data_IF_515406131759
#
_entry.id   IF_515406131759
#
_cell.length_a   1.000
_cell.length_b   1.000
_cell.length_c   1.000
_cell.angle_alpha   90.00
_cell.angle_beta   90.00
_cell.angle_gamma   90.00
#
_symmetry.space_group_name_H-M   'P 1'
#
loop_
_entity.id
_entity.type
_entity.pdbx_description
1 polymer ?
#
# COMPACT_ATOMS: atom_id res chain seq x y z
N UNK A 1 5.31 23.12 7.95
CA UNK A 1 4.23 23.11 8.10
C UNK A 1 3.61 22.89 6.95
N UNK A 2 1.98 22.55 6.72
CA UNK A 2 1.05 21.90 6.27
C UNK A 2 1.72 21.67 4.42
N UNK A 3 1.80 23.05 4.11
CA UNK A 3 2.67 23.52 3.11
C UNK A 3 3.72 23.17 2.30
N UNK A 4 4.50 23.01 3.64
CA UNK A 4 6.18 22.37 3.47
C UNK A 4 5.82 21.20 3.34
N UNK A 5 5.00 20.17 3.75
CA UNK A 5 4.25 18.86 3.31
C UNK A 5 4.15 18.85 2.32
N UNK A 6 3.34 19.61 1.61
CA UNK A 6 2.58 19.63 0.00
C UNK A 6 4.14 19.76 -0.91
N UNK A 7 4.44 20.82 -0.73
CA UNK A 7 5.99 21.49 -1.38
C UNK A 7 7.12 19.82 -1.29
N UNK A 8 7.13 19.21 -0.51
CA UNK A 8 8.34 18.29 -0.36
C UNK A 8 7.38 17.18 -0.96
N UNK A 9 6.30 16.75 -0.96
CA UNK A 9 5.53 15.56 -1.77
C UNK A 9 5.81 15.70 -3.03
N UNK A 10 5.47 17.16 -3.69
CA UNK A 10 5.48 17.65 -5.40
C UNK A 10 7.23 17.17 -5.28
N UNK A 11 8.15 17.97 -4.90
CA UNK A 11 9.17 17.62 -5.40
C UNK A 11 10.07 15.95 -4.98
N UNK A 12 9.50 15.50 -4.35
CA UNK A 12 9.89 14.20 -4.43
C UNK A 12 9.27 13.53 -5.56
N UNK A 13 7.98 13.53 -6.21
CA UNK A 13 7.34 13.00 -7.31
C UNK A 13 8.43 13.65 -8.09
N UNK A 14 8.50 14.85 -8.61
CA UNK A 14 9.18 15.26 -9.62
C UNK A 14 10.69 15.02 -9.69
N UNK A 15 11.33 14.86 -8.52
CA UNK A 15 12.45 13.80 -9.18
C UNK A 15 12.76 12.64 -8.98
N UNK A 16 12.05 11.88 -8.11
CA UNK A 16 11.79 10.40 -8.34
C UNK A 16 11.05 10.06 -9.98
N UNK A 17 10.45 11.35 -10.25
CA UNK A 17 9.92 10.31 -11.99
C UNK A 17 11.35 11.00 -13.11
N UNK A 18 11.74 11.72 -12.33
CA UNK A 18 13.18 12.58 -13.62
C UNK A 18 14.31 11.25 -13.32
N UNK A 19 14.38 10.80 -11.94
CA UNK A 19 15.87 9.81 -11.68
C UNK A 19 14.68 8.09 -12.45
N UNK A 20 13.78 8.14 -12.14
CA UNK A 20 13.03 6.75 -12.74
C UNK A 20 13.13 6.63 -14.60
N UNK A 21 13.13 7.46 -14.98
CA UNK A 21 13.03 7.56 -16.70
C UNK A 21 14.25 8.08 -16.65
N UNK A 22 15.71 7.77 -16.18
CA UNK A 22 16.99 7.80 -16.50
C UNK A 22 16.99 6.44 -16.36
N UNK A 23 16.49 5.71 -15.42
CA UNK A 23 16.57 3.90 -15.10
C UNK A 23 16.25 3.18 -16.73
N UNK A 24 17.27 2.00 -16.87
CA UNK A 24 16.64 1.53 -17.68
C UNK A 24 15.99 0.07 -16.58
N UNK A 25 14.45 -0.40 -16.91
CA UNK A 25 13.77 -1.52 -15.94
C UNK A 25 12.86 -1.85 -17.58
N UNK A 26 12.26 -3.26 -16.64
CA UNK A 26 11.55 -4.17 -17.29
C UNK A 26 9.79 -3.67 -16.77
N UNK A 27 9.95 -2.99 -15.70
CA UNK A 27 8.86 -2.62 -15.28
C UNK A 27 8.78 -1.48 -14.05
N UNK A 28 7.39 -0.94 -13.37
CA UNK A 28 7.71 -0.38 -12.29
C UNK A 28 6.91 -0.53 -11.39
N UNK A 29 7.45 -0.97 -10.17
CA UNK A 29 6.71 -1.40 -8.81
C UNK A 29 6.83 -0.51 -7.96
N UNK A 30 5.47 -0.28 -7.29
CA UNK A 30 5.43 0.95 -6.61
C UNK A 30 4.48 0.27 -5.53
N UNK A 31 4.58 1.04 -3.87
CA UNK A 31 4.01 0.67 -2.43
C UNK A 31 3.71 1.75 -1.73
N UNK A 32 2.42 1.65 -1.56
CA UNK A 32 0.95 2.66 -1.31
C UNK A 32 1.49 3.63 -0.14
N UNK A 33 2.63 3.88 0.27
CA UNK A 33 2.65 4.17 1.30
C UNK A 33 3.41 5.63 1.34
N UNK A 34 3.16 6.69 0.92
CA UNK A 34 1.50 6.84 0.99
C UNK A 34 1.22 6.70 -0.80
N UNK A 35 -0.75 6.74 -1.04
CA UNK A 35 -1.27 6.82 -2.44
C UNK A 35 -0.37 7.48 -3.47
N UNK A 36 0.29 8.27 -3.07
CA UNK A 36 0.89 9.33 -3.85
C UNK A 36 1.72 9.23 -4.30
N UNK A 37 2.41 8.04 -3.89
CA UNK A 37 3.44 7.33 -4.89
C UNK A 37 2.94 6.76 -6.25
N UNK A 38 2.12 6.85 -6.44
CA UNK A 38 1.74 6.20 -7.54
C UNK A 38 1.52 7.39 -9.44
N UNK A 39 1.83 8.47 -8.06
CA UNK A 39 2.52 9.82 -9.46
C UNK A 39 3.69 9.47 -9.89
N UNK A 40 4.64 9.31 -9.56
CA UNK A 40 6.22 9.08 -10.06
C UNK A 40 5.92 8.02 -10.80
N UNK A 41 5.40 7.26 -10.06
CA UNK A 41 5.31 5.66 -10.78
C UNK A 41 4.77 5.68 -12.27
N UNK A 42 3.51 6.22 -11.98
CA UNK A 42 2.98 6.00 -13.24
C UNK A 42 3.07 6.97 -14.61
N UNK A 43 3.99 8.10 -14.47
CA UNK A 43 4.40 8.83 -14.88
C UNK A 43 6.30 8.17 -15.46
N UNK A 44 6.98 6.91 -14.89
CA UNK A 44 7.93 6.33 -14.88
C UNK A 44 7.68 5.55 -16.15
N UNK A 45 6.57 4.68 -15.65
CA UNK A 45 6.33 3.82 -16.78
C UNK A 45 5.73 4.19 -18.05
N UNK A 46 5.42 5.22 -17.80
CA UNK A 46 4.35 5.21 -19.20
C UNK A 46 5.45 6.22 -20.06
N UNK A 47 7.09 6.87 -19.49
CA UNK A 47 8.12 6.93 -20.24
C UNK A 47 8.52 6.13 -20.69
N UNK A 48 8.73 5.19 -20.10
CA UNK A 48 9.24 4.01 -20.03
C UNK A 48 9.27 2.69 -20.67
N UNK A 49 7.80 3.14 -21.14
CA UNK A 49 6.86 2.27 -21.52
C UNK A 49 6.49 0.88 -21.20
N UNK A 50 6.69 0.30 -20.05
CA UNK A 50 6.42 -0.69 -19.06
C UNK A 50 5.62 -1.00 -18.19
N UNK A 51 4.86 -1.63 -17.64
CA UNK A 51 4.00 -2.27 -17.04
C UNK A 51 4.55 -1.38 -15.43
N UNK A 52 3.36 -1.25 -14.84
CA UNK A 52 3.22 -0.63 -13.07
C UNK A 52 2.72 -1.70 -12.75
N UNK A 53 3.05 -2.38 -11.65
CA UNK A 53 2.45 -3.23 -10.43
C UNK A 53 2.49 -2.22 -9.46
N UNK A 54 1.47 -2.42 -8.78
CA UNK A 54 1.08 -1.82 -7.69
C UNK A 54 0.84 -2.56 -6.60
N UNK A 55 1.59 -2.04 -5.48
CA UNK A 55 1.10 -2.97 -4.15
C UNK A 55 0.48 -1.97 -3.01
N UNK A 56 -0.81 -2.52 -2.71
CA UNK A 56 -1.54 -1.65 -1.81
C UNK A 56 -1.51 -2.21 -0.45
N UNK A 57 -1.08 -1.15 0.34
CA UNK A 57 -0.62 -1.81 2.15
C UNK A 57 -1.82 -1.51 2.80
N UNK A 58 -2.06 0.02 2.38
CA UNK A 58 -3.46 0.69 2.91
C UNK A 58 -4.25 0.60 2.06
N UNK A 59 -5.94 -0.05 2.35
CA UNK A 59 -6.67 0.61 2.21
C UNK A 59 -7.36 2.42 1.63
N UNK A 60 -5.98 3.50 1.40
CA UNK A 60 -6.29 4.69 0.87
C UNK A 60 -7.40 5.20 -0.22
N UNK A 61 -8.12 5.95 -0.04
CA UNK A 61 -8.50 6.72 1.09
C UNK A 61 -9.27 6.43 2.33
N UNK A 62 -10.13 5.65 1.70
CA UNK A 62 -11.05 5.36 2.97
C UNK A 62 -10.81 5.07 4.62
N UNK A 63 -9.53 4.49 4.30
CA UNK A 63 -8.65 4.69 6.23
C UNK A 63 -8.62 5.96 6.80
N UNK A 64 -8.05 7.60 6.71
CA UNK A 64 -7.90 8.28 6.67
C UNK A 64 -9.65 8.93 6.92
N UNK A 65 -10.20 8.93 6.05
CA UNK A 65 -11.97 9.48 6.19
C UNK A 65 -12.10 8.33 7.66
N UNK A 66 -12.06 7.74 7.31
CA UNK A 66 -13.33 6.78 9.03
C UNK A 66 -12.17 7.10 10.18
N UNK A 67 -10.98 7.41 10.39
CA UNK A 67 -10.37 8.21 11.00
C UNK A 67 -10.74 9.47 11.38
N UNK A 68 -11.45 10.31 10.19
CA UNK A 68 -11.34 11.90 10.60
C UNK A 68 -10.05 12.71 9.93
N UNK A 69 -9.09 11.52 9.71
CA UNK A 69 -7.82 12.60 9.41
C UNK A 69 -8.14 13.73 7.86
N UNK A 70 -8.85 13.00 6.98
CA UNK A 70 -9.12 13.59 6.21
C UNK A 70 -11.05 14.15 5.79
N UNK A 71 -11.19 15.17 6.61
CA UNK A 71 -12.15 15.64 6.31
C UNK A 71 -13.00 16.94 5.47
N UNK A 72 -12.29 17.01 4.84
CA UNK A 72 -12.89 18.01 3.19
C UNK A 72 -13.28 17.04 2.30
N UNK A 73 -14.61 17.21 1.98
CA UNK A 73 -15.32 16.54 0.89
C UNK A 73 -14.97 17.06 -0.52
N UNK A 74 -13.54 17.93 -1.15
CA UNK A 74 -13.32 17.97 -2.68
C UNK A 74 -11.76 17.14 -2.11
N UNK A 75 -10.86 17.08 -0.90
CA UNK A 75 -9.93 16.00 -0.78
C UNK A 75 -10.18 15.03 -0.98
N UNK A 76 -11.67 14.17 -0.15
CA UNK A 76 -11.51 13.26 -0.14
C UNK A 76 -12.47 12.22 -1.64
N UNK A 77 -13.30 12.96 -2.61
CA UNK A 77 -13.12 13.24 -3.87
C UNK A 77 -11.78 13.22 -4.87
N UNK A 78 -10.88 13.98 -4.75
CA UNK A 78 -9.51 13.88 -5.54
C UNK A 78 -8.78 12.83 -5.00
N UNK A 79 -8.78 12.11 -3.69
CA UNK A 79 -7.80 11.02 -3.52
C UNK A 79 -8.69 9.77 -3.35
N UNK A 80 -10.16 9.85 -3.65
CA UNK A 80 -10.52 8.30 -4.71
C UNK A 80 -10.84 8.19 -5.92
N UNK A 81 -10.16 9.60 -6.74
CA UNK A 81 -9.50 9.82 -8.37
C UNK A 81 -8.58 9.42 -8.11
N UNK A 82 -7.31 9.44 -7.26
CA UNK A 82 -6.38 9.33 -6.99
C UNK A 82 -6.07 7.79 -7.18
N UNK A 83 -6.81 7.14 -6.77
CA UNK A 83 -7.12 5.76 -6.09
C UNK A 83 -7.47 4.91 -7.38
N UNK A 84 -8.52 5.59 -7.73
CA UNK A 84 -8.75 5.01 -9.21
C UNK A 84 -8.14 5.43 -10.43
N UNK A 85 -7.34 6.33 -11.00
CA UNK A 85 -6.24 6.51 -11.04
C UNK A 85 -5.22 5.45 -11.12
N UNK A 86 -4.07 5.07 -9.94
CA UNK A 86 -3.12 4.69 -9.83
C UNK A 86 -3.57 2.83 -9.96
N UNK A 87 -5.34 2.43 -9.90
CA UNK A 87 -5.22 1.57 -10.23
C UNK A 87 -5.57 0.96 -11.57
N UNK A 88 -5.92 2.23 -12.59
CA UNK A 88 -6.35 1.71 -13.68
C UNK A 88 -4.72 1.74 -14.80
N UNK A 89 -4.00 2.50 -14.12
CA UNK A 89 -2.60 2.54 -14.52
C UNK A 89 -1.81 1.25 -14.10
N UNK A 90 -2.12 0.28 -13.45
CA UNK A 90 -1.31 -0.77 -12.64
C UNK A 90 -1.83 -1.81 -14.00
N UNK A 91 -0.88 -2.83 -14.28
CA UNK A 91 -1.22 -3.93 -15.07
C UNK A 91 -1.20 -4.82 -14.19
N UNK A 92 -1.08 -5.35 -12.84
CA UNK A 92 -1.19 -5.79 -11.56
C UNK A 92 -1.11 -4.98 -10.50
N UNK A 93 -2.53 -5.51 -9.51
CA UNK A 93 -2.05 -5.17 -8.30
C UNK A 93 -1.65 -6.15 -7.14
N UNK A 94 -0.78 -6.13 -6.31
CA UNK A 94 -0.15 -7.03 -4.64
C UNK A 94 -1.29 -6.81 -3.53
N UNK A 95 -1.97 -7.13 -3.51
CA UNK A 95 -2.59 -6.92 -2.10
C UNK A 95 -2.26 -8.01 -0.77
N UNK A 96 -1.89 -7.33 0.16
CA UNK A 96 -1.49 -7.63 1.43
C UNK A 96 -2.55 -8.95 2.06
N UNK A 97 -3.71 -8.90 2.24
CA UNK A 97 -4.98 -9.65 2.97
C UNK A 97 -6.03 -9.81 1.78
N UNK A 98 -6.56 -11.11 2.15
CA UNK A 98 -8.28 -11.13 1.20
C UNK A 98 -8.85 -9.98 1.70
N UNK A 99 -8.79 -9.34 2.62
CA UNK A 99 -10.20 -8.60 2.53
C UNK A 99 -9.43 -7.22 1.68
N UNK A 100 -7.80 -6.71 1.92
CA UNK A 100 -7.75 -5.35 0.71
C UNK A 100 -8.22 -5.83 -0.81
N UNK A 101 -7.86 -7.09 -1.49
CA UNK A 101 -7.93 -7.62 -2.27
C UNK A 101 -9.39 -7.53 -2.73
N UNK A 102 -10.30 -7.49 -1.46
CA UNK A 102 -11.92 -7.48 -1.89
C UNK A 102 -12.23 -5.70 -2.04
N UNK A 103 -11.31 -4.86 -0.90
CA UNK A 103 -11.16 -3.58 -1.19
C UNK A 103 -11.03 -3.19 -2.67
N UNK A 104 -9.94 -3.53 -3.02
CA UNK A 104 -9.66 -3.07 -4.35
C UNK A 104 -10.25 -3.67 -6.04
N UNK A 105 -11.22 -4.85 -5.60
CA UNK A 105 -12.21 -5.24 -6.00
C UNK A 105 -13.73 -4.74 -6.38
N UNK A 106 -13.75 -4.26 -4.92
CA UNK A 106 -14.94 -3.59 -5.33
C UNK A 106 -14.72 -1.84 -5.83
N UNK A 107 -13.72 -1.51 -6.30
CA UNK A 107 -13.41 0.01 -7.14
C UNK A 107 -13.27 -0.45 -8.09
N UNK A 108 -13.87 -1.38 -8.77
CA UNK A 108 -14.04 -2.19 -10.27
C UNK A 108 -12.80 -2.32 -10.61
N UNK A 109 -11.57 -2.84 -10.06
CA UNK A 109 -10.39 -3.13 -10.64
C UNK A 109 -10.67 -4.80 -11.03
N UNK A 110 -10.44 -5.29 -12.13
CA UNK A 110 -10.26 -7.07 -12.40
C UNK A 110 -9.43 -7.47 -11.41
N UNK A 111 -10.81 -8.86 -10.32
CA UNK A 111 -10.11 -9.56 -9.59
C UNK A 111 -9.01 -10.71 -10.16
N UNK A 112 -8.88 -10.83 -11.37
CA UNK A 112 -7.85 -11.49 -11.81
C UNK A 112 -6.24 -10.98 -12.05
N UNK A 113 -7.14 -9.52 -11.76
CA UNK A 113 -5.51 -9.08 -11.71
C UNK A 113 -4.79 -8.50 -10.03
N UNK A 114 -5.40 -8.75 -9.58
CA UNK A 114 -5.11 -8.67 -7.50
C UNK A 114 -4.79 -10.49 -7.65
N UNK A 115 -3.66 -10.00 -7.36
CA UNK A 115 -2.60 -11.00 -6.08
C UNK A 115 -2.74 -10.70 -4.70
N UNK A 116 -3.08 -11.77 -4.12
CA UNK A 116 -3.18 -11.58 -2.22
C UNK A 116 -1.54 -12.13 -1.83
N UNK A 117 -0.82 -11.18 -1.66
CA UNK A 117 1.08 -11.63 -1.00
C UNK A 117 0.99 -11.36 0.27
N UNK A 118 0.81 -11.73 1.00
CA UNK A 118 0.96 -11.46 2.79
C UNK A 118 2.28 -11.08 2.64
N UNK A 119 2.53 -9.79 3.29
CA UNK A 119 3.73 -9.65 4.47
C UNK A 119 4.55 -11.03 5.08
N UNK A 120 5.74 -10.98 4.75
CA UNK A 120 6.03 -11.71 5.34
C UNK A 120 7.25 -11.50 6.83
N UNK A 121 7.89 -12.30 7.67
CA UNK A 121 8.49 -11.86 8.97
C UNK A 121 9.89 -12.36 8.83
N UNK A 122 10.85 -11.82 9.69
CA UNK A 122 11.89 -13.19 9.76
C UNK A 122 11.90 -13.55 10.73
N UNK A 123 11.48 -15.20 10.72
CA UNK A 123 11.49 -15.91 12.01
C UNK A 123 12.69 -16.24 12.69
N UNK A 124 13.97 -15.60 12.28
CA UNK A 124 14.87 -15.57 13.35
C UNK A 124 15.68 -14.92 13.94
N UNK A 125 14.92 -13.14 13.81
CA UNK A 125 14.60 -12.23 14.39
C UNK A 125 14.06 -12.19 15.25
N UNK A 126 12.42 -12.72 15.23
CA UNK A 126 11.05 -13.07 16.16
C UNK A 126 11.83 -14.44 17.41
N UNK A 127 12.53 -15.22 17.07
CA UNK A 127 12.62 -15.90 18.24
C UNK A 127 12.94 -15.86 19.60
N UNK A 128 11.90 -15.98 20.22
CA UNK A 128 12.16 -16.28 21.61
C UNK A 128 11.95 -17.29 22.44
N UNK A 129 12.40 -17.41 23.91
CA UNK A 129 12.24 -18.58 24.17
C UNK A 129 10.97 -18.86 24.42
N UNK A 130 10.51 -20.77 24.59
CA UNK A 130 9.19 -21.17 24.49
C UNK A 130 8.79 -20.48 26.21
N UNK A 131 9.73 -20.40 27.19
CA UNK A 131 9.36 -20.15 28.56
C UNK A 131 8.53 -18.69 28.41
N UNK A 132 9.18 -17.66 27.91
CA UNK A 132 8.91 -16.22 27.88
C UNK A 132 7.36 -16.16 27.32
N UNK A 133 7.36 -17.00 26.28
CA UNK A 133 6.17 -16.92 25.34
C UNK A 133 5.13 -17.55 26.27
N UNK A 134 5.30 -18.82 27.18
CA UNK A 134 4.08 -18.88 27.97
C UNK A 134 4.11 -17.97 28.67
N UNK A 135 5.14 -17.87 29.88
CA UNK A 135 4.95 -16.74 30.91
C UNK A 135 3.84 -15.39 30.49
N UNK A 136 4.43 -14.80 29.11
CA UNK A 136 3.34 -13.80 28.47
C UNK A 136 2.03 -14.44 28.16
N UNK A 137 1.89 -15.79 27.76
CA UNK A 137 0.29 -16.12 27.50
C UNK A 137 -0.75 -15.87 28.86
N UNK A 138 0.26 -16.64 29.80
CA UNK A 138 -0.38 -16.58 31.06
C UNK A 138 -0.88 -15.24 31.64
N UNK A 139 -0.04 -14.27 31.55
CA UNK A 139 -0.10 -12.92 32.06
C UNK A 139 -1.28 -12.01 31.18
N UNK A 140 -1.62 -12.84 29.97
CA UNK A 140 -2.49 -11.93 29.01
C UNK A 140 -3.92 -13.16 28.26
N UNK A 141 -4.79 -13.04 28.99
CA UNK A 141 -5.86 -13.86 29.19
C UNK A 141 -6.15 -14.26 27.71
N UNK A 142 -6.65 -12.87 27.01
CA UNK A 142 -6.85 -12.61 25.59
C UNK A 142 -5.65 -13.91 24.58
N UNK A 143 -4.87 -13.92 24.79
CA UNK A 143 -4.00 -14.75 23.87
C UNK A 143 -4.35 -15.98 24.08
N UNK A 144 -5.16 -16.58 25.22
CA UNK A 144 -5.27 -17.86 25.18
C UNK A 144 -6.51 -18.24 24.14
N UNK A 145 -7.09 -18.15 24.08
CA UNK A 145 -8.05 -18.09 22.85
C UNK A 145 -8.17 -17.96 21.47
N UNK A 146 -6.97 -17.40 20.91
CA UNK A 146 -6.36 -17.74 19.75
C UNK A 146 -6.15 -19.18 19.14
N UNK A 147 -6.70 -20.22 18.39
CA UNK A 147 -6.43 -21.28 18.37
C UNK A 147 -6.04 -20.62 16.55
N UNK A 148 -4.80 -20.90 16.30
CA UNK A 148 -3.83 -20.72 14.95
C UNK A 148 -4.05 -22.26 14.86
N UNK A 149 -4.94 -22.30 13.34
CA UNK A 149 -5.12 -23.92 12.91
C UNK A 149 -4.39 -23.21 11.66
N UNK A 150 -2.92 -24.27 11.68
CA UNK A 150 -2.09 -24.14 10.11
C UNK A 150 -2.80 -24.75 9.36
#
# INVERSE_FOLDING_TARGET
SYTDRVKAFFRFAYHATKKGKSLDADLVFATSTPLTIAIPAVFTARALKVPMVFEVRDLWPELPIAMGALNNKVAQKLAYQLEDWAYKNSKAIVALSPGMKEGIVKTGYPKAKVAVIPNSSDLELFKVEDRRVEEFRKSHEWLQTVSYTH
#
